data_IF_060260854790
#
_entry.id   IF_060260854790
#
_cell.length_a   1.000
_cell.length_b   1.000
_cell.length_c   1.000
_cell.angle_alpha   90.00
_cell.angle_beta   90.00
_cell.angle_gamma   90.00
#
_symmetry.space_group_name_H-M   'P 1'
#
loop_
_entity.id
_entity.type
_entity.pdbx_description
1 polymer ?
#
# COMPACT_ATOMS: atom_id res chain seq x y z
N UNK A 1 -29.85 7.57 28.95
CA UNK A 1 -28.50 7.20 28.01
C UNK A 1 -28.63 7.54 26.67
N UNK A 2 -28.03 8.67 26.03
CA UNK A 2 -28.52 9.17 24.31
C UNK A 2 -27.08 8.23 23.80
N UNK A 3 -27.18 8.00 22.72
CA UNK A 3 -26.40 7.18 21.69
C UNK A 3 -25.66 8.53 20.76
N UNK A 4 -24.14 8.52 21.12
CA UNK A 4 -23.66 9.59 20.86
C UNK A 4 -23.17 9.07 19.14
N UNK A 5 -23.84 8.00 18.57
CA UNK A 5 -23.54 7.98 17.35
C UNK A 5 -24.78 8.12 16.09
N UNK A 6 -26.06 8.37 16.85
CA UNK A 6 -26.96 9.03 15.63
C UNK A 6 -27.07 10.57 15.17
N UNK A 7 -26.01 11.19 15.80
CA UNK A 7 -26.53 12.77 15.17
C UNK A 7 -25.10 12.66 14.36
N UNK A 8 -24.36 11.91 13.92
CA UNK A 8 -23.58 12.20 12.53
C UNK A 8 -24.30 11.75 11.39
N UNK A 9 -24.99 10.59 11.20
CA UNK A 9 -25.68 10.15 10.37
C UNK A 9 -26.48 11.03 10.00
N UNK A 10 -27.50 11.24 11.23
CA UNK A 10 -28.74 12.03 10.67
C UNK A 10 -28.19 13.73 9.90
N UNK A 11 -27.09 14.21 10.65
CA UNK A 11 -26.73 15.10 9.98
C UNK A 11 -26.02 14.70 8.19
N UNK A 12 -25.03 13.47 7.83
CA UNK A 12 -25.31 13.63 6.26
C UNK A 12 -25.99 12.75 5.64
N UNK A 13 -26.88 12.35 6.45
CA UNK A 13 -28.62 12.22 5.65
C UNK A 13 -28.99 13.30 5.49
N UNK A 14 -29.14 14.48 6.10
CA UNK A 14 -29.64 15.67 5.86
C UNK A 14 -28.91 16.70 4.27
N UNK A 15 -27.32 16.29 4.78
CA UNK A 15 -26.62 16.82 4.04
C UNK A 15 -27.02 16.30 2.78
N UNK A 16 -26.37 15.13 2.12
CA UNK A 16 -27.02 14.36 0.81
C UNK A 16 -28.23 14.76 0.64
N UNK A 17 -29.63 14.61 1.41
CA UNK A 17 -30.79 14.95 0.74
C UNK A 17 -30.69 16.53 0.41
N UNK A 18 -30.16 17.18 1.13
CA UNK A 18 -29.78 18.92 0.61
C UNK A 18 -29.17 18.97 -0.57
N UNK A 19 -28.16 17.90 -0.97
CA UNK A 19 -27.33 18.49 -2.04
C UNK A 19 -28.15 17.55 -3.64
N UNK A 20 -28.80 16.49 -3.14
CA UNK A 20 -29.60 15.63 -3.96
C UNK A 20 -30.57 16.49 -4.08
N UNK A 21 -31.60 17.22 -3.64
CA UNK A 21 -32.47 18.00 -4.07
C UNK A 21 -32.12 19.54 -4.35
N UNK A 22 -30.75 19.96 -4.39
CA UNK A 22 -30.50 20.80 -5.04
C UNK A 22 -29.71 20.24 -6.78
N UNK A 23 -29.47 19.45 -6.73
CA UNK A 23 -28.83 18.02 -8.10
C UNK A 23 -30.13 18.46 -8.87
N UNK A 24 -31.25 17.75 -8.35
CA UNK A 24 -32.84 17.84 -9.04
C UNK A 24 -32.90 19.11 -9.69
N UNK A 25 -32.78 20.33 -8.95
CA UNK A 25 -33.17 21.47 -9.51
C UNK A 25 -32.27 22.04 -10.47
N UNK A 26 -31.03 21.33 -11.10
CA UNK A 26 -30.39 22.10 -11.94
C UNK A 26 -30.24 21.67 -13.28
N UNK A 27 -31.26 22.80 -14.09
CA UNK A 27 -30.55 22.37 -16.03
C UNK A 27 -29.93 21.45 -16.05
N UNK A 28 -30.63 20.38 -17.01
CA UNK A 28 -29.05 19.35 -17.38
C UNK A 28 -28.32 20.24 -18.14
N UNK A 29 -28.31 21.28 -18.88
CA UNK A 29 -27.06 22.07 -19.67
C UNK A 29 -26.33 22.27 -18.45
N UNK A 30 -26.45 22.54 -17.44
CA UNK A 30 -25.48 22.91 -16.12
C UNK A 30 -24.61 21.84 -15.36
N UNK A 31 -25.30 20.51 -15.21
CA UNK A 31 -24.62 19.92 -15.00
C UNK A 31 -23.35 19.52 -15.97
N UNK A 32 -22.84 19.34 -17.05
CA UNK A 32 -22.32 19.07 -17.80
C UNK A 32 -20.84 20.34 -17.90
N UNK A 33 -21.31 21.37 -17.60
CA UNK A 33 -20.11 22.25 -17.67
C UNK A 33 -19.85 22.35 -15.98
N UNK A 34 -20.47 21.77 -14.98
CA UNK A 34 -19.44 21.74 -13.75
C UNK A 34 -18.89 20.56 -13.46
N UNK A 35 -19.54 19.11 -14.14
CA UNK A 35 -18.35 17.92 -14.65
C UNK A 35 -17.34 18.16 -15.10
N UNK A 36 -17.27 19.34 -16.56
CA UNK A 36 -16.01 19.59 -17.20
C UNK A 36 -14.96 20.64 -16.16
N UNK A 37 -15.69 21.47 -15.40
CA UNK A 37 -14.76 22.28 -14.45
C UNK A 37 -14.08 21.47 -13.02
N UNK A 38 -14.86 20.47 -12.59
CA UNK A 38 -14.44 19.60 -11.80
C UNK A 38 -13.15 18.88 -12.64
N UNK A 39 -13.52 18.17 -13.53
CA UNK A 39 -12.46 17.36 -14.00
C UNK A 39 -11.17 18.51 -14.54
N UNK A 40 -11.44 19.49 -14.92
CA UNK A 40 -10.41 20.40 -15.21
C UNK A 40 -9.38 20.48 -14.42
N UNK A 41 -9.92 20.85 -13.39
CA UNK A 41 -9.42 21.05 -11.97
C UNK A 41 -8.32 20.22 -10.90
N UNK A 42 -8.96 18.80 -11.44
CA UNK A 42 -8.04 17.53 -10.70
C UNK A 42 -6.88 17.28 -11.69
N UNK A 43 -6.67 17.53 -12.42
CA UNK A 43 -5.75 17.34 -13.62
C UNK A 43 -4.54 18.47 -12.95
N UNK A 44 -5.09 19.50 -12.61
CA UNK A 44 -3.88 20.71 -12.23
C UNK A 44 -3.40 20.62 -11.45
N UNK A 45 -4.15 19.76 -10.09
CA UNK A 45 -3.63 19.24 -8.42
C UNK A 45 -2.23 17.88 -8.71
N UNK A 46 -2.35 17.15 -9.99
CA UNK A 46 -1.93 16.15 -10.05
C UNK A 46 -0.82 16.00 -10.25
N UNK A 47 -0.16 17.06 -11.60
CA UNK A 47 0.84 17.53 -12.34
C UNK A 47 1.58 18.20 -11.42
N UNK A 48 1.37 18.95 -9.82
CA UNK A 48 1.76 20.04 -9.20
C UNK A 48 2.79 18.90 -8.46
N UNK A 49 1.99 17.68 -7.84
CA UNK A 49 2.67 17.01 -6.83
C UNK A 49 3.55 15.76 -7.40
N UNK A 50 3.14 15.35 -8.24
CA UNK A 50 4.17 14.51 -9.14
C UNK A 50 5.67 16.03 -9.42
N UNK A 51 5.51 16.95 -9.53
CA UNK A 51 6.45 17.49 -9.39
C UNK A 51 7.30 17.86 -8.60
N UNK A 52 6.17 17.56 -7.12
CA UNK A 52 7.67 17.46 -5.40
C UNK A 52 7.89 16.05 -5.50
N UNK A 53 7.21 14.99 -5.92
CA UNK A 53 7.92 13.96 -5.84
C UNK A 53 9.05 13.42 -6.84
N UNK A 54 9.51 13.85 -7.84
CA UNK A 54 10.11 13.71 -9.20
C UNK A 54 10.88 15.09 -8.21
N UNK A 55 10.83 16.24 -7.38
CA UNK A 55 12.16 16.83 -6.74
C UNK A 55 12.55 15.78 -5.50
N UNK A 56 11.33 15.20 -4.67
CA UNK A 56 12.18 14.42 -3.67
C UNK A 56 13.22 13.52 -3.42
N UNK A 57 12.63 12.97 -5.26
CA UNK A 57 13.31 11.78 -5.33
C UNK A 57 14.87 12.35 -6.24
N UNK A 58 14.96 13.45 -6.29
CA UNK A 58 16.45 14.10 -7.14
C UNK A 58 17.13 14.46 -5.83
N UNK A 59 16.25 14.98 -5.26
CA UNK A 59 16.89 15.72 -3.64
C UNK A 59 17.14 14.81 -3.01
N UNK A 60 16.87 13.24 -2.99
CA UNK A 60 17.22 11.87 -2.17
C UNK A 60 18.16 10.98 -2.83
N UNK A 61 18.24 11.53 -4.40
CA UNK A 61 19.73 11.20 -5.24
C UNK A 61 20.96 11.87 -4.81
N UNK A 62 20.53 13.70 -4.85
CA UNK A 62 21.40 14.31 -4.16
C UNK A 62 22.33 14.01 -2.87
N UNK A 63 21.28 13.63 -2.07
CA UNK A 63 21.79 13.28 -1.02
C UNK A 63 23.18 12.02 -0.92
N UNK A 64 23.86 12.36 -1.72
CA UNK A 64 25.22 11.45 -2.14
C UNK A 64 26.26 10.85 -0.84
N UNK A 65 26.49 10.47 -1.04
CA UNK A 65 27.26 9.47 -0.02
C UNK A 65 28.59 9.75 -0.13
N UNK A 66 29.02 10.81 -0.33
CA UNK A 66 30.22 11.80 -0.13
C UNK A 66 30.00 12.74 1.03
N UNK A 67 28.41 13.62 0.67
CA UNK A 67 27.72 14.21 1.78
C UNK A 67 27.73 13.91 2.92
N UNK A 68 27.21 12.69 3.56
CA UNK A 68 27.75 12.09 4.73
C UNK A 68 28.94 11.72 5.58
N UNK A 69 30.36 11.62 4.48
CA UNK A 69 31.53 11.52 4.34
C UNK A 69 31.98 12.96 5.39
N UNK A 70 31.48 14.15 4.41
CA UNK A 70 32.34 15.39 4.78
C UNK A 70 31.42 15.98 5.54
N UNK A 71 30.29 15.56 6.34
CA UNK A 71 29.79 15.78 7.49
C UNK A 71 30.36 14.53 8.78
N UNK A 72 30.50 13.84 8.45
CA UNK A 72 31.48 12.95 9.34
C UNK A 72 32.91 13.34 10.36
N UNK A 73 33.63 13.86 8.68
CA UNK A 73 34.71 14.66 8.80
C UNK A 73 34.44 15.88 9.68
N UNK A 74 33.70 16.88 9.40
CA UNK A 74 33.58 17.66 9.88
C UNK A 74 33.43 17.62 11.78
N UNK A 75 32.19 17.07 11.95
CA UNK A 75 32.09 16.07 13.43
C UNK A 75 33.29 15.42 13.86
N UNK A 76 34.78 14.91 13.25
CA UNK A 76 35.35 14.65 14.09
C UNK A 76 36.24 16.12 13.94
N UNK A 77 36.87 16.77 13.47
CA UNK A 77 37.55 18.25 13.35
C UNK A 77 37.23 18.64 14.71
N UNK A 78 35.41 19.06 14.66
CA UNK A 78 35.18 19.74 15.62
C UNK A 78 35.52 19.02 17.43
N UNK A 79 35.13 17.73 17.20
CA UNK A 79 35.02 17.59 18.31
C UNK A 79 37.10 17.29 18.44
N UNK A 80 38.03 17.09 17.62
CA UNK A 80 39.28 17.37 18.37
C UNK A 80 39.67 18.70 18.53
N UNK A 81 39.22 20.06 17.90
CA UNK A 81 39.45 21.02 18.23
C UNK A 81 38.64 21.11 20.32
N UNK A 82 37.78 20.79 20.24
CA UNK A 82 37.03 20.97 21.68
C UNK A 82 37.93 19.75 22.78
N UNK A 83 38.68 19.19 22.79
CA UNK A 83 39.64 18.36 23.30
C UNK A 83 41.06 19.29 23.36
N UNK A 84 41.31 19.62 22.50
CA UNK A 84 42.72 20.75 22.56
C UNK A 84 42.53 21.64 23.09
N UNK A 85 41.22 22.57 22.94
CA UNK A 85 41.30 23.93 23.30
C UNK A 85 39.68 24.05 24.64
N UNK A 86 40.01 23.59 26.03
CA UNK A 86 38.90 23.74 27.05
C UNK A 86 38.04 24.34 27.22
N UNK A 87 38.44 25.44 26.41
CA UNK A 87 37.30 26.38 26.40
C UNK A 87 36.14 27.01 25.98
N UNK A 88 36.66 25.92 24.71
CA UNK A 88 35.89 25.69 23.13
C UNK A 88 34.81 24.24 24.01
N UNK A 89 34.32 24.11 24.87
CA UNK A 89 33.58 22.97 24.77
C UNK A 89 32.53 22.67 23.89
N UNK A 90 31.91 23.96 24.00
CA UNK A 90 30.80 24.13 23.17
C UNK A 90 30.62 23.49 21.34
N UNK A 91 31.74 23.22 21.18
CA UNK A 91 31.85 22.37 19.94
C UNK A 91 31.74 21.26 20.12
N UNK A 92 31.71 20.26 21.03
CA UNK A 92 30.93 19.15 21.36
C UNK A 92 29.60 19.41 20.96
N UNK A 93 28.83 20.22 21.01
CA UNK A 93 26.93 20.13 20.67
C UNK A 93 27.20 20.43 18.86
N UNK A 94 27.83 20.95 18.44
CA UNK A 94 28.28 21.03 17.51
C UNK A 94 28.48 19.86 16.21
N UNK A 95 29.46 19.34 16.96
CA UNK A 95 30.28 17.83 16.90
C UNK A 95 28.83 17.10 16.72
N UNK A 96 28.58 16.75 17.70
CA UNK A 96 27.23 16.37 18.25
C UNK A 96 26.08 16.27 16.88
N UNK A 97 25.92 17.07 16.48
CA UNK A 97 24.74 17.92 15.37
C UNK A 97 25.27 17.30 14.18
N UNK A 98 26.50 17.49 13.62
CA UNK A 98 27.29 16.74 12.88
C UNK A 98 26.81 15.17 12.95
N UNK A 99 27.01 14.72 13.52
CA UNK A 99 27.14 13.41 13.93
C UNK A 99 26.09 12.31 13.41
N UNK A 100 25.09 13.33 14.42
CA UNK A 100 23.97 12.58 14.01
C UNK A 100 23.18 13.23 12.44
N UNK A 101 23.71 14.16 11.84
CA UNK A 101 22.89 13.99 10.56
C UNK A 101 24.00 13.08 9.56
N UNK A 102 25.18 12.70 10.03
CA UNK A 102 26.06 11.80 9.38
C UNK A 102 25.39 10.22 9.47
N UNK A 103 24.86 10.17 11.18
CA UNK A 103 24.13 8.56 11.36
C UNK A 103 23.13 8.44 10.71
N UNK A 104 22.18 9.33 10.59
CA UNK A 104 21.05 9.35 9.93
C UNK A 104 20.88 8.92 7.71
N UNK A 105 22.00 9.88 7.54
CA UNK A 105 22.18 9.66 5.80
C UNK A 105 23.05 8.41 5.66
N UNK A 106 24.00 7.60 6.62
CA UNK A 106 24.89 6.28 6.45
C UNK A 106 23.54 5.27 7.09
N UNK A 107 22.60 5.56 7.91
CA UNK A 107 21.30 4.72 7.97
C UNK A 107 20.73 4.30 6.72
N UNK A 108 20.39 5.70 5.95
CA UNK A 108 19.27 5.73 5.15
C UNK A 108 20.59 4.72 3.56
N UNK A 109 21.57 4.84 3.75
CA UNK A 109 22.36 4.37 2.61
C UNK A 109 22.62 2.80 2.92
N UNK A 110 23.06 2.38 4.71
CA UNK A 110 22.80 0.70 4.36
C UNK A 110 21.40 0.29 4.32
N UNK A 111 20.21 0.99 4.34
CA UNK A 111 19.00 0.18 4.16
C UNK A 111 18.75 0.22 2.79
N UNK A 112 19.40 1.16 1.84
CA UNK A 112 19.63 0.86 0.73
C UNK A 112 20.01 -0.10 -0.29
N UNK A 113 21.64 -0.63 0.57
CA UNK A 113 22.41 -1.49 0.08
C UNK A 113 21.49 -2.96 0.75
N UNK A 114 20.94 -2.99 1.95
CA UNK A 114 20.32 -3.86 1.92
C UNK A 114 19.16 -4.55 1.22
N UNK A 115 18.10 -3.44 0.81
CA UNK A 115 17.05 -3.66 -0.65
C UNK A 115 17.85 -4.16 -1.49
N UNK A 116 18.81 -3.44 -2.23
CA UNK A 116 19.77 -4.06 -3.30
C UNK A 116 19.99 -5.49 -3.20
N UNK A 117 21.01 -5.55 -2.01
CA UNK A 117 21.33 -7.63 -1.68
C UNK A 117 20.01 -8.28 -1.66
N UNK A 118 18.77 -7.48 -1.49
CA UNK A 118 17.62 -8.36 -1.30
C UNK A 118 17.01 -8.52 -2.62
N UNK A 119 17.37 -7.76 -3.42
CA UNK A 119 16.78 -7.55 -5.10
C UNK A 119 18.01 -8.60 -5.55
N UNK A 120 19.55 -8.44 -5.18
CA UNK A 120 20.02 -9.40 -6.59
C UNK A 120 20.43 -10.96 -5.61
N UNK A 121 19.63 -11.31 -4.57
CA UNK A 121 19.32 -12.20 -4.46
C UNK A 121 17.94 -13.21 -4.86
N UNK A 122 17.18 -12.06 -4.76
CA UNK A 122 15.89 -12.41 -5.56
C UNK A 122 16.02 -12.63 -7.10
N UNK A 123 16.78 -11.66 -7.46
CA UNK A 123 17.19 -11.81 -9.28
C UNK A 123 17.69 -13.01 -9.67
N UNK A 124 18.98 -13.57 -8.11
CA UNK A 124 19.99 -14.87 -8.58
C UNK A 124 18.88 -16.14 -8.23
N UNK A 125 18.12 -16.22 -7.24
CA UNK A 125 16.88 -17.43 -6.85
C UNK A 125 15.96 -17.59 -8.20
N UNK A 126 15.62 -16.17 -8.91
CA UNK A 126 14.80 -16.45 -9.82
C UNK A 126 15.83 -17.34 -11.43
N UNK A 127 16.61 -16.73 -11.38
CA UNK A 127 17.89 -16.79 -12.28
C UNK A 127 17.72 -18.65 -12.09
N UNK A 128 18.35 -19.20 -11.13
CA UNK A 128 18.19 -20.42 -10.74
C UNK A 128 17.36 -21.69 -10.78
N UNK A 129 15.79 -20.57 -10.08
CA UNK A 129 14.20 -21.38 -10.64
C UNK A 129 14.32 -21.54 -12.01
N UNK A 130 14.64 -20.20 -13.30
CA UNK A 130 14.72 -20.71 -14.63
C UNK A 130 15.76 -21.25 -15.49
N UNK A 131 16.70 -21.88 -14.66
CA UNK A 131 17.96 -22.57 -15.04
C UNK A 131 17.80 -23.80 -15.17
N UNK A 132 16.81 -24.57 -15.68
CA UNK A 132 16.39 -25.49 -16.06
C UNK A 132 16.55 -26.18 -17.54
N UNK A 133 16.63 -25.98 -18.38
CA UNK A 133 16.66 -26.90 -20.01
C UNK A 133 17.72 -26.89 -20.62
N UNK A 134 18.71 -26.97 -20.36
CA UNK A 134 20.02 -27.63 -21.11
C UNK A 134 20.49 -28.77 -20.94
N UNK A 135 19.79 -30.03 -21.58
CA UNK A 135 20.61 -31.07 -21.59
C UNK A 135 21.26 -31.84 -20.28
N UNK A 136 20.63 -33.03 -20.13
CA UNK A 136 21.23 -34.23 -20.35
C UNK A 136 19.88 -35.11 -20.31
N UNK A 137 20.10 -35.71 -21.26
CA UNK A 137 19.01 -37.54 -21.62
C UNK A 137 19.11 -38.42 -20.48
N UNK A 138 18.70 -38.69 -19.29
CA UNK A 138 19.00 -39.65 -19.01
C UNK A 138 17.83 -40.28 -18.61
N UNK A 139 16.97 -41.12 -19.64
CA UNK A 139 16.13 -42.01 -19.56
C UNK A 139 16.32 -43.36 -19.20
N UNK A 140 15.99 -43.73 -18.66
CA UNK A 140 16.34 -45.01 -17.65
C UNK A 140 16.37 -45.31 -16.56
N UNK A 141 15.04 -45.40 -15.48
CA UNK A 141 14.43 -45.96 -14.14
C UNK A 141 13.65 -45.09 -13.76
N UNK A 142 12.76 -45.07 -14.02
CA UNK A 142 11.36 -44.20 -13.05
C UNK A 142 11.04 -44.89 -11.45
N UNK A 143 11.77 -44.07 -10.75
CA UNK A 143 11.94 -44.02 -9.12
C UNK A 143 11.27 -42.84 -8.33
N UNK A 144 9.81 -42.92 -7.75
CA UNK A 144 9.24 -42.16 -7.76
C UNK A 144 10.27 -41.48 -6.73
N UNK A 145 10.26 -40.26 -6.37
CA UNK A 145 10.98 -39.28 -5.42
C UNK A 145 10.36 -39.20 -4.11
N UNK A 146 10.62 -40.31 -3.28
CA UNK A 146 10.12 -39.86 -2.00
C UNK A 146 10.06 -38.42 -1.00
N UNK A 147 10.80 -37.81 -1.66
CA UNK A 147 11.32 -36.47 -0.48
C UNK A 147 10.14 -35.30 -0.94
N UNK A 148 9.27 -35.19 -2.14
CA UNK A 148 8.27 -34.15 -2.14
C UNK A 148 7.03 -34.56 -1.46
N UNK A 149 7.73 -33.52 0.17
CA UNK A 149 6.63 -33.80 0.94
C UNK A 149 5.39 -32.78 0.42
N UNK A 150 4.02 -33.48 0.42
CA UNK A 150 3.15 -32.33 0.21
C UNK A 150 2.79 -30.83 0.55
N UNK A 151 3.21 -29.91 -0.23
CA UNK A 151 3.12 -28.81 -0.11
C UNK A 151 2.05 -28.37 1.16
N UNK A 152 2.27 -27.47 2.18
CA UNK A 152 1.16 -27.57 2.55
C UNK A 152 -0.09 -26.83 2.21
N UNK A 153 -1.53 -27.03 3.16
CA UNK A 153 -2.68 -26.94 1.85
C UNK A 153 -2.54 -25.14 1.96
N UNK A 154 -2.57 -24.72 0.75
CA UNK A 154 -2.86 -23.12 0.54
C UNK A 154 -4.10 -22.99 1.23
N UNK A 155 -4.31 -21.75 1.62
CA UNK A 155 -5.20 -21.49 2.74
C UNK A 155 -6.31 -20.96 1.42
N UNK A 156 -7.85 -21.26 1.55
CA UNK A 156 -8.79 -21.21 0.61
C UNK A 156 -8.92 -19.64 0.00
N UNK A 157 -8.69 -18.44 0.92
CA UNK A 157 -8.22 -17.40 0.72
C UNK A 157 -7.23 -16.81 -0.57
N UNK A 158 -6.24 -17.51 -0.58
CA UNK A 158 -4.95 -17.37 -1.20
C UNK A 158 -5.65 -18.36 -2.53
N UNK A 159 -5.92 -19.21 -2.76
CA UNK A 159 -6.43 -19.97 -3.74
C UNK A 159 -7.92 -19.34 -4.57
N UNK A 160 -8.19 -18.35 -3.94
CA UNK A 160 -9.44 -17.48 -4.39
C UNK A 160 -8.78 -16.38 -5.20
N UNK A 161 -7.65 -15.49 -4.55
CA UNK A 161 -7.41 -14.34 -5.41
C UNK A 161 -6.16 -14.91 -6.30
N UNK A 162 -5.66 -16.34 -6.69
CA UNK A 162 -4.76 -17.13 -7.66
C UNK A 162 -5.70 -17.33 -9.13
N UNK A 163 -7.04 -17.86 -8.76
CA UNK A 163 -8.17 -17.86 -9.82
C UNK A 163 -8.83 -16.74 -10.22
N UNK A 164 -8.94 -15.69 -9.31
CA UNK A 164 -8.94 -14.14 -10.02
C UNK A 164 -7.87 -13.49 -10.94
N UNK A 165 -6.75 -13.67 -10.71
CA UNK A 165 -5.72 -13.45 -11.36
C UNK A 165 -5.54 -13.99 -12.38
N UNK A 166 -5.53 -15.55 -12.42
CA UNK A 166 -5.29 -16.39 -13.74
C UNK A 166 -6.81 -15.86 -14.57
N UNK A 167 -7.74 -15.46 -14.19
CA UNK A 167 -9.28 -15.10 -14.93
C UNK A 167 -8.84 -14.05 -15.73
N UNK A 168 -8.27 -13.14 -15.13
CA UNK A 168 -7.98 -11.54 -14.97
C UNK A 168 -6.90 -12.08 -16.49
N UNK A 169 -5.60 -12.51 -16.35
CA UNK A 169 -4.54 -12.53 -17.51
C UNK A 169 -5.12 -13.28 -18.22
N UNK A 170 -6.01 -14.48 -17.99
CA UNK A 170 -6.82 -14.66 -19.31
C UNK A 170 -8.04 -14.28 -20.08
N UNK A 171 -8.64 -13.22 -19.82
CA UNK A 171 -9.14 -12.48 -20.37
C UNK A 171 -8.69 -11.05 -21.16
N UNK A 172 -7.73 -10.73 -20.39
CA UNK A 172 -6.59 -9.80 -20.93
C UNK A 172 -6.03 -10.37 -21.88
N UNK A 173 -5.46 -11.57 -21.99
CA UNK A 173 -4.75 -12.41 -23.25
C UNK A 173 -5.71 -12.44 -24.42
N UNK A 174 -6.79 -13.00 -24.10
CA UNK A 174 -8.15 -13.09 -25.26
C UNK A 174 -8.19 -11.85 -25.94
N UNK A 175 -8.71 -10.71 -25.04
CA UNK A 175 -8.91 -9.21 -25.22
C UNK A 175 -7.91 -8.94 -26.58
N UNK A 176 -6.37 -8.73 -26.09
CA UNK A 176 -5.16 -8.68 -26.80
C UNK A 176 -4.92 -9.15 -27.90
N UNK A 177 -5.71 -10.43 -28.21
CA UNK A 177 -5.82 -11.29 -29.55
C UNK A 177 -6.71 -11.02 -30.49
N UNK A 178 -7.78 -10.68 -29.92
CA UNK A 178 -9.23 -10.21 -30.14
C UNK A 178 -9.01 -9.00 -31.20
N UNK A 179 -8.35 -8.12 -30.43
CA UNK A 179 -7.44 -6.69 -30.79
C UNK A 179 -6.61 -6.65 -32.37
N UNK A 180 -6.04 -7.79 -31.95
CA UNK A 180 -4.47 -8.24 -33.17
C UNK A 180 -5.69 -8.05 -34.31
N UNK A 181 -6.38 -9.41 -34.29
CA UNK A 181 -7.22 -9.91 -35.31
C UNK A 181 -8.57 -8.64 -35.58
N UNK A 182 -8.62 -7.77 -35.42
CA UNK A 182 -9.92 -6.52 -35.32
C UNK A 182 -9.15 -5.83 -36.92
N UNK A 183 -10.38 -5.45 -37.27
CA UNK A 183 -10.38 -4.57 -38.77
C UNK A 183 -9.34 -3.04 -38.65
N UNK A 184 -8.46 -2.66 -39.60
CA UNK A 184 -7.66 -1.63 -39.22
C UNK A 184 -8.70 0.11 -38.51
N UNK A 185 -9.57 -0.02 -38.95
CA UNK A 185 -10.33 0.94 -38.69
C UNK A 185 -10.75 0.99 -36.95
N UNK A 186 -11.07 -0.46 -36.56
CA UNK A 186 -11.48 -0.69 -34.76
C UNK A 186 -9.79 -0.10 -34.08
N UNK A 187 -8.61 -0.53 -34.89
CA UNK A 187 -7.40 -0.29 -33.85
C UNK A 187 -7.56 1.25 -34.06
N UNK A 188 -7.56 1.86 -35.18
CA UNK A 188 -7.08 3.56 -35.27
C UNK A 188 -7.52 4.37 -34.45
N UNK A 189 -9.41 3.84 -34.10
CA UNK A 189 -10.31 4.47 -32.84
C UNK A 189 -9.86 4.44 -31.29
N UNK A 190 -9.27 3.42 -31.41
CA UNK A 190 -8.47 3.11 -30.24
C UNK A 190 -6.76 3.17 -29.99
N UNK A 191 -6.61 4.48 -29.72
CA UNK A 191 -5.71 5.15 -29.30
C UNK A 191 -4.78 4.28 -28.25
N UNK A 192 -4.16 3.17 -28.56
CA UNK A 192 -3.39 2.24 -27.62
C UNK A 192 -4.26 1.45 -26.65
N UNK A 193 -4.84 0.44 -27.35
CA UNK A 193 -5.50 -0.32 -26.14
C UNK A 193 -4.78 -1.15 -25.55
N UNK A 194 -3.99 -1.91 -26.32
CA UNK A 194 -2.81 -3.15 -25.91
C UNK A 194 -1.88 -2.46 -24.95
N UNK A 195 -1.92 -0.84 -24.46
CA UNK A 195 -0.64 -0.20 -23.27
C UNK A 195 -2.15 -0.54 -21.82
N UNK A 196 -3.30 0.36 -22.41
CA UNK A 196 -4.16 0.30 -21.17
C UNK A 196 -4.64 -1.26 -20.82
N UNK A 197 -4.63 -2.25 -21.79
CA UNK A 197 -4.91 -3.59 -21.58
C UNK A 197 -3.67 -4.15 -20.50
N UNK A 198 -2.75 -3.91 -20.76
CA UNK A 198 -1.44 -4.06 -19.95
C UNK A 198 -1.18 -3.37 -19.31
N UNK A 199 -1.63 -2.32 -19.04
CA UNK A 199 -1.67 -1.64 -17.26
C UNK A 199 -2.51 -2.14 -16.47
N UNK A 200 -3.93 -2.65 -17.07
CA UNK A 200 -4.47 -3.32 -16.38
C UNK A 200 -4.25 -4.40 -15.89
N UNK A 201 -3.66 -5.13 -16.17
CA UNK A 201 -3.49 -6.67 -15.96
C UNK A 201 -2.54 -5.89 -15.07
N UNK A 202 -1.29 -5.64 -15.58
CA UNK A 202 -0.33 -4.46 -14.03
C UNK A 202 -0.85 -4.54 -12.87
N UNK A 203 -2.07 -3.46 -13.03
CA UNK A 203 -3.06 -3.36 -11.71
C UNK A 203 -3.10 -4.47 -11.11
N UNK A 204 -4.15 -5.13 -11.82
CA UNK A 204 -4.50 -6.57 -11.23
C UNK A 204 -3.61 -6.94 -10.45
N UNK A 205 -2.47 -7.33 -11.19
CA UNK A 205 -1.29 -8.59 -10.68
C UNK A 205 -0.65 -7.57 -8.76
N UNK A 206 -1.09 -6.69 -9.34
CA UNK A 206 -0.57 -5.43 -7.83
C UNK A 206 -1.12 -5.34 -6.89
N UNK A 207 -2.81 -5.60 -7.14
CA UNK A 207 -3.37 -5.81 -6.57
C UNK A 207 -3.79 -7.20 -5.78
N UNK A 208 -3.09 -7.73 -6.19
CA UNK A 208 -3.45 -9.54 -5.88
C UNK A 208 -2.38 -9.54 -4.69
N UNK A 209 -0.98 -9.14 -5.27
CA UNK A 209 -0.03 -8.54 -4.65
C UNK A 209 -0.15 -8.63 -3.45
N UNK A 210 -0.59 -7.40 -3.17
CA UNK A 210 -0.90 -6.80 -1.90
C UNK A 210 -2.07 -7.33 -1.08
N UNK A 211 -3.14 -8.24 -1.79
CA UNK A 211 -3.72 -8.25 -0.81
C UNK A 211 -3.14 -9.70 -0.04
N UNK A 212 -2.30 -10.50 -0.81
CA UNK A 212 -1.64 -11.93 -0.47
C UNK A 212 -0.95 -11.20 0.91
N UNK A 213 0.03 -10.34 0.33
CA UNK A 213 0.91 -9.74 1.58
C UNK A 213 -0.30 -9.44 2.83
N UNK A 214 -1.27 -8.59 3.00
CA UNK A 214 -2.19 -8.21 3.94
C UNK A 214 -2.85 -9.78 4.47
N UNK A 215 -3.57 -10.20 3.71
CA UNK A 215 -3.80 -11.68 4.25
C UNK A 215 -2.63 -12.44 4.79
N UNK A 216 -1.49 -12.49 4.47
CA UNK A 216 -0.39 -13.04 5.28
C UNK A 216 0.02 -12.31 6.58
N UNK A 217 -0.28 -10.97 7.05
CA UNK A 217 -0.70 -10.43 8.45
C UNK A 217 -1.23 -10.64 9.41
N UNK A 218 -2.64 -11.34 8.92
CA UNK A 218 -4.26 -11.20 9.22
C UNK A 218 -4.47 -12.33 9.50
N UNK A 219 -3.79 -13.18 10.04
CA UNK A 219 -4.10 -14.65 10.49
C UNK A 219 -5.05 -14.93 11.41
N UNK A 220 -5.99 -15.40 11.25
CA UNK A 220 -7.30 -15.83 12.16
C UNK A 220 -6.87 -16.29 13.69
N UNK A 221 -5.56 -17.07 13.45
CA UNK A 221 -5.02 -17.39 15.06
C UNK A 221 -4.63 -16.51 15.75
N UNK A 222 -4.06 -15.27 15.16
CA UNK A 222 -3.39 -14.44 15.67
C UNK A 222 -4.34 -13.51 16.41
N UNK A 223 -5.61 -13.01 15.21
CA UNK A 223 -7.04 -12.22 15.68
C UNK A 223 -7.63 -13.27 17.21
N UNK A 224 -7.77 -14.55 17.37
CA UNK A 224 -8.19 -15.37 18.32
C UNK A 224 -7.39 -15.14 19.41
N UNK A 225 -5.95 -14.93 19.49
CA UNK A 225 -4.98 -14.94 20.22
C UNK A 225 -5.05 -13.96 20.70
N UNK A 226 -5.38 -12.31 20.22
CA UNK A 226 -5.39 -11.14 20.78
C UNK A 226 -6.26 -11.08 21.77
N UNK A 227 -7.59 -11.75 21.17
CA UNK A 227 -9.11 -11.45 21.99
C UNK A 227 -8.52 -12.07 23.12
N UNK A 228 -8.50 -13.03 23.14
CA UNK A 228 -8.25 -14.10 24.24
C UNK A 228 -7.17 -13.60 25.18
N UNK A 229 -6.19 -12.55 25.10
CA UNK A 229 -5.32 -11.83 25.67
C UNK A 229 -5.52 -10.60 26.16
N UNK A 230 -6.69 -9.78 25.06
CA UNK A 230 -8.02 -8.67 25.88
C UNK A 230 -8.73 -9.05 27.57
N UNK A 231 -9.71 -10.20 26.48
CA UNK A 231 -10.45 -10.90 27.96
C UNK A 231 -9.60 -11.20 28.80
N UNK A 232 -8.26 -12.06 29.34
CA UNK A 232 -7.40 -12.12 30.36
C UNK A 232 -7.14 -10.80 30.58
N UNK A 233 -6.39 -9.68 30.32
CA UNK A 233 -5.85 -8.87 30.77
C UNK A 233 -7.26 -7.93 31.32
N UNK A 234 -8.35 -7.76 30.96
CA UNK A 234 -9.57 -7.03 31.06
C UNK A 234 -9.94 -7.55 32.26
N UNK A 235 -10.32 -8.94 32.88
CA UNK A 235 -10.25 -9.35 34.14
C UNK A 235 -9.79 -9.42 35.07
N UNK A 236 -8.49 -9.49 34.85
CA UNK A 236 -7.15 -8.97 35.56
C UNK A 236 -7.34 -7.79 35.92
N UNK A 237 -7.73 -6.91 35.28
CA UNK A 237 -7.89 -5.11 35.21
C UNK A 237 -8.62 -5.09 36.78
N UNK A 238 -10.25 -5.98 36.33
CA UNK A 238 -11.14 -5.53 37.41
C UNK A 238 -11.10 -6.61 38.89
N UNK A 239 -9.95 -7.78 39.08
CA UNK A 239 -9.23 -7.87 39.50
C UNK A 239 -8.29 -7.57 40.91
N UNK A 240 -8.22 -6.37 40.36
CA UNK A 240 -6.70 -5.79 40.97
C UNK A 240 -7.18 -4.93 41.99
N UNK A 241 -6.87 -4.78 43.08
CA UNK A 241 -7.09 -4.10 44.61
C UNK A 241 -5.98 -2.86 44.23
N UNK A 242 -4.96 -3.32 44.05
CA UNK A 242 -4.04 -1.96 44.08
C UNK A 242 -4.07 -0.90 42.80
N UNK A 243 -4.32 0.27 43.11
CA UNK A 243 -4.69 1.19 42.15
C UNK A 243 -3.34 1.53 40.90
N UNK A 244 -2.10 1.34 41.39
CA UNK A 244 -1.07 1.60 40.99
C UNK A 244 -0.91 0.52 39.82
N UNK A 245 -1.39 -1.12 39.98
CA UNK A 245 -1.01 -2.14 39.41
C UNK A 245 -2.35 -1.96 38.27
N UNK A 246 -3.30 -1.74 39.02
CA UNK A 246 -4.86 -1.42 38.02
C UNK A 246 -4.38 -0.40 36.73
N UNK A 247 -3.75 0.63 36.62
CA UNK A 247 -3.42 1.75 36.08
C UNK A 247 -2.41 1.23 34.81
N UNK A 248 -1.26 0.71 35.11
CA UNK A 248 -0.46 -0.18 34.33
C UNK A 248 -1.24 -1.07 33.53
N UNK A 249 -1.87 -1.88 34.07
CA UNK A 249 -2.94 -3.02 33.40
C UNK A 249 -3.84 -2.10 32.65
N UNK A 250 -4.01 -1.01 32.91
CA UNK A 250 -5.68 -0.35 32.21
C UNK A 250 -4.46 0.24 30.92
N UNK A 251 -3.41 0.92 31.12
CA UNK A 251 -2.59 1.48 30.51
C UNK A 251 -2.41 0.74 29.10
N UNK A 252 -1.62 -0.82 29.41
CA UNK A 252 -1.67 -2.44 28.89
C UNK A 252 -2.74 -2.53 27.94
N UNK A 253 -3.72 -2.79 28.41
CA UNK A 253 -5.32 -2.82 27.82
C UNK A 253 -5.78 -2.17 26.75
N UNK A 254 -5.35 -0.81 27.25
CA UNK A 254 -5.71 0.43 26.39
C UNK A 254 -4.78 0.18 24.55
N UNK A 255 -3.49 -0.42 24.77
CA UNK A 255 -2.37 -0.68 24.21
C UNK A 255 -3.01 -1.38 23.25
N UNK A 256 -3.04 -2.75 23.56
CA UNK A 256 -3.63 -3.87 22.95
C UNK A 256 -5.19 -3.28 22.30
N UNK A 257 -6.36 -2.47 22.63
CA UNK A 257 -7.32 -2.07 22.27
C UNK A 257 -6.86 -1.20 20.90
N UNK A 258 -5.62 -0.67 20.94
CA UNK A 258 -5.23 0.44 19.67
C UNK A 258 -4.63 -0.57 18.52
N UNK A 259 -4.15 -1.96 19.00
CA UNK A 259 -3.55 -2.76 18.28
C UNK A 259 -4.93 -3.39 17.29
N UNK A 260 -5.55 -3.76 18.20
CA UNK A 260 -6.93 -4.61 17.35
C UNK A 260 -7.47 -3.43 16.77
N UNK A 261 -8.07 -2.28 16.98
CA UNK A 261 -8.29 -1.46 16.02
C UNK A 261 -7.40 -1.27 14.64
N UNK A 262 -6.07 -1.17 15.09
CA UNK A 262 -5.66 -1.39 13.78
C UNK A 262 -5.41 -2.64 12.81
N UNK A 263 -5.87 -3.40 13.59
CA UNK A 263 -6.23 -4.95 12.74
C UNK A 263 -7.53 -4.66 11.65
N UNK A 264 -8.06 -4.29 12.74
CA UNK A 264 -9.67 -4.09 11.98
C UNK A 264 -9.33 -3.64 10.72
N UNK A 265 -8.94 -2.24 10.95
CA UNK A 265 -8.81 -1.16 9.77
C UNK A 265 -7.92 -2.35 8.59
N UNK A 266 -6.86 -2.62 9.51
CA UNK A 266 -6.28 -3.76 8.03
C UNK A 266 -6.80 -4.76 7.30
N UNK A 267 -8.13 -5.33 8.11
CA UNK A 267 -9.22 -5.98 7.53
C UNK A 267 -10.06 -5.40 6.08
N UNK A 268 -10.42 -3.95 6.88
CA UNK A 268 -11.12 -3.13 6.04
C UNK A 268 -10.79 -3.13 4.94
N UNK A 269 -9.40 -3.01 4.93
CA UNK A 269 -8.46 -2.58 3.39
C UNK A 269 -8.56 -3.93 2.57
N UNK A 270 -8.44 -5.09 3.18
CA UNK A 270 -8.32 -6.08 2.90
C UNK A 270 -9.67 -6.41 1.63
N UNK A 271 -10.97 -5.88 2.56
CA UNK A 271 -12.33 -6.53 2.17
C UNK A 271 -12.11 -5.17 0.75
N UNK A 272 -11.68 -3.96 0.71
CA UNK A 272 -11.79 -2.94 0.21
C UNK A 272 -11.13 -3.85 -1.15
N UNK A 273 -10.18 -3.87 -1.46
CA UNK A 273 -8.95 -4.48 -2.33
C UNK A 273 -9.34 -5.50 -3.00
N UNK A 274 -9.96 -6.45 -2.49
CA UNK A 274 -11.28 -7.82 -2.91
C UNK A 274 -12.18 -7.09 -4.07
N UNK A 275 -13.06 -6.40 -3.19
CA UNK A 275 -14.15 -5.73 -4.22
C UNK A 275 -13.46 -5.21 -5.71
N UNK A 276 -12.60 -4.44 -5.06
CA UNK A 276 -11.52 -3.61 -6.73
C UNK A 276 -11.61 -4.31 -7.67
N UNK A 277 -10.74 -5.74 -7.08
CA UNK A 277 -10.44 -6.83 -7.79
C UNK A 277 -11.77 -7.57 -8.89
N UNK A 278 -12.40 -7.71 -8.06
CA UNK A 278 -13.76 -8.03 -8.64
C UNK A 278 -14.69 -7.20 -9.34
N UNK A 279 -14.67 -5.57 -8.83
CA UNK A 279 -15.12 -4.97 -10.14
C UNK A 279 -13.92 -4.75 -11.01
N UNK A 280 -13.31 -4.92 -11.16
CA UNK A 280 -11.83 -5.24 -12.37
C UNK A 280 -12.16 -6.01 -13.39
N UNK A 281 -12.51 -7.67 -12.66
CA UNK A 281 -12.84 -9.09 -13.57
C UNK A 281 -14.43 -8.40 -14.33
N UNK A 282 -14.73 -8.35 -13.38
CA UNK A 282 -16.40 -7.48 -14.10
C UNK A 282 -16.53 -6.36 -15.44
N UNK A 283 -16.09 -5.73 -14.85
CA UNK A 283 -15.37 -4.50 -16.42
C UNK A 283 -14.63 -5.15 -17.07
N UNK A 284 -13.95 -5.99 -16.90
CA UNK A 284 -13.05 -6.73 -17.96
C UNK A 284 -13.75 -7.80 -19.31
N UNK A 285 -14.71 -8.18 -18.41
CA UNK A 285 -15.43 -9.47 -18.46
C UNK A 285 -16.71 -8.38 -19.65
N UNK A 286 -17.19 -7.68 -19.20
CA UNK A 286 -18.39 -6.85 -19.83
C UNK A 286 -16.82 -5.84 -20.98
N UNK A 287 -16.29 -5.61 -21.12
CA UNK A 287 -15.52 -4.98 -22.08
C UNK A 287 -15.41 -6.27 -23.65
N UNK A 288 -15.04 -6.99 -23.04
CA UNK A 288 -14.81 -7.95 -23.99
C UNK A 288 -16.13 -8.81 -24.39
N UNK A 289 -17.38 -8.58 -23.93
CA UNK A 289 -18.48 -8.54 -24.07
C UNK A 289 -18.77 -7.83 -25.44
N UNK A 290 -18.31 -6.27 -25.07
CA UNK A 290 -18.26 -5.21 -26.32
C UNK A 290 -18.01 -5.17 -27.21
N UNK A 291 -16.41 -5.68 -27.33
CA UNK A 291 -15.78 -5.74 -28.25
C UNK A 291 -16.46 -6.47 -29.11
N UNK A 292 -16.57 -8.41 -28.21
CA UNK A 292 -16.56 -9.41 -29.50
C UNK A 292 -18.20 -8.61 -30.58
N UNK A 293 -19.11 -8.02 -29.72
CA UNK A 293 -20.27 -7.39 -30.39
C UNK A 293 -20.03 -6.60 -31.35
N UNK A 294 -19.17 -5.25 -31.08
CA UNK A 294 -18.39 -4.78 -31.97
C UNK A 294 -17.83 -5.43 -33.32
N UNK A 295 -17.08 -6.28 -33.10
CA UNK A 295 -16.67 -7.24 -33.96
C UNK A 295 -17.36 -8.12 -34.96
N UNK A 296 -18.81 -8.73 -34.44
CA UNK A 296 -19.85 -9.18 -35.04
C UNK A 296 -20.77 -8.06 -36.06
N UNK A 297 -20.54 -6.69 -35.16
CA UNK A 297 -21.72 -5.55 -35.87
C UNK A 297 -20.87 -5.17 -37.06
N UNK A 298 -19.08 -5.56 -37.24
CA UNK A 298 -18.95 -4.57 -38.18
C UNK A 298 -19.13 -5.14 -39.50
N UNK A 299 -19.20 -6.72 -39.30
CA UNK A 299 -19.59 -7.09 -40.66
C UNK A 299 -21.15 -6.92 -41.02
N UNK A 300 -21.82 -5.79 -40.70
CA UNK A 300 -23.13 -5.52 -41.09
C UNK A 300 -23.06 -3.79 -41.08
N UNK A 301 -22.13 -2.93 -40.77
CA UNK A 301 -21.72 -1.70 -40.93
C UNK A 301 -22.76 -0.98 -40.02
N UNK A 302 -22.07 -0.69 -38.91
CA UNK A 302 -23.04 -0.01 -38.04
C UNK A 302 -22.09 1.02 -37.15
N UNK A 303 -22.63 2.22 -36.87
CA UNK A 303 -21.93 3.45 -36.84
C UNK A 303 -22.32 3.49 -35.19
N UNK A 304 -23.20 3.15 -34.78
CA UNK A 304 -23.62 3.31 -33.12
C UNK A 304 -22.60 2.49 -32.54
N UNK A 305 -22.48 1.25 -32.67
CA UNK A 305 -21.61 0.17 -32.20
C UNK A 305 -20.06 0.99 -31.65
N UNK A 306 -19.35 2.30 -32.53
CA UNK A 306 -18.07 2.63 -32.28
C UNK A 306 -18.08 3.57 -31.16
N UNK A 307 -19.41 4.53 -31.06
CA UNK A 307 -19.51 5.20 -30.13
C UNK A 307 -19.91 4.74 -29.03
N UNK A 308 -20.12 3.38 -28.58
CA UNK A 308 -21.05 2.43 -27.50
C UNK A 308 -18.86 1.73 -26.56
N UNK A 309 -18.65 1.07 -28.14
CA UNK A 309 -17.04 1.17 -27.84
C UNK A 309 -16.11 2.00 -26.91
N UNK A 310 -16.16 3.43 -27.40
CA UNK A 310 -15.36 4.37 -27.35
C UNK A 310 -15.66 4.71 -25.33
N UNK A 311 -17.27 4.95 -25.53
CA UNK A 311 -17.63 5.20 -24.09
C UNK A 311 -17.49 4.08 -23.04
N UNK A 312 -17.51 2.88 -23.45
CA UNK A 312 -16.90 1.91 -22.56
C UNK A 312 -15.27 2.17 -22.56
N UNK A 313 -14.54 2.29 -22.59
CA UNK A 313 -13.11 2.52 -23.13
C UNK A 313 -12.87 4.17 -22.04
N UNK A 314 -13.61 4.83 -22.24
CA UNK A 314 -13.69 5.68 -21.14
C UNK A 314 -14.02 5.78 -19.75
N UNK A 315 -15.06 4.88 -19.95
CA UNK A 315 -15.46 4.33 -18.21
C UNK A 315 -14.15 3.47 -18.23
N UNK A 316 -14.01 2.68 -18.89
CA UNK A 316 -12.42 1.92 -18.21
C UNK A 316 -11.01 2.47 -18.03
N UNK A 317 -10.56 3.66 -18.43
CA UNK A 317 -9.72 4.43 -18.31
C UNK A 317 -9.97 5.35 -16.79
N UNK A 318 -11.78 5.80 -16.48
CA UNK A 318 -11.55 6.18 -15.27
C UNK A 318 -11.42 5.20 -14.54
N UNK A 319 -11.80 4.05 -14.37
CA UNK A 319 -12.13 2.73 -13.04
C UNK A 319 -10.51 2.60 -13.04
N UNK A 320 -9.40 2.25 -14.49
CA UNK A 320 -7.73 2.39 -14.17
C UNK A 320 -7.71 3.55 -13.22
N UNK A 321 -7.48 4.80 -13.23
CA UNK A 321 -7.98 5.74 -12.86
C UNK A 321 -7.86 5.87 -11.09
N UNK A 322 -9.32 5.65 -11.21
CA UNK A 322 -9.58 5.41 -9.32
C UNK A 322 -9.33 4.23 -8.92
N UNK A 323 -8.44 3.32 -9.95
CA UNK A 323 -7.64 1.69 -9.31
C UNK A 323 -6.54 2.20 -8.49
N UNK A 324 -5.74 3.20 -9.09
CA UNK A 324 -4.91 3.84 -8.94
C UNK A 324 -5.04 4.75 -8.10
N UNK A 325 -6.26 5.66 -7.92
CA UNK A 325 -5.92 6.42 -6.46
C UNK A 325 -6.75 5.44 -5.30
N UNK A 326 -6.86 4.73 -5.42
CA UNK A 326 -7.36 3.51 -4.07
C UNK A 326 -6.37 2.78 -4.05
N UNK A 327 -5.22 2.13 -4.96
CA UNK A 327 -4.08 1.86 -4.29
C UNK A 327 -3.35 3.16 -3.45
N UNK A 328 -3.26 4.15 -3.64
CA UNK A 328 -2.63 5.48 -3.10
C UNK A 328 -2.84 5.57 -1.89
N UNK A 329 -3.78 6.05 -1.79
CA UNK A 329 -5.14 5.56 -0.80
C UNK A 329 -4.25 4.59 0.36
N UNK A 330 -4.58 3.28 0.13
CA UNK A 330 -3.67 2.32 0.98
C UNK A 330 -2.51 1.83 1.67
N UNK A 331 -1.38 2.54 0.40
CA UNK A 331 -0.39 2.96 1.01
C UNK A 331 -0.49 3.99 1.77
N UNK A 332 -1.01 5.07 1.30
CA UNK A 332 -0.91 6.39 2.78
C UNK A 332 -1.36 5.47 3.69
N UNK A 333 -2.09 4.82 4.24
CA UNK A 333 -2.39 4.02 5.81
C UNK A 333 -1.49 3.46 6.38
N UNK A 334 -0.60 2.37 5.65
CA UNK A 334 0.17 1.46 6.01
C UNK A 334 1.77 2.26 6.33
N UNK A 335 2.13 3.50 5.43
CA UNK A 335 3.20 4.56 6.07
C UNK A 335 3.03 5.30 6.56
N UNK A 336 1.68 5.69 7.22
CA UNK A 336 1.49 6.61 8.79
C UNK A 336 1.32 5.73 10.13
N UNK A 337 1.18 4.42 9.80
CA UNK A 337 1.08 3.48 11.11
C UNK A 337 2.71 3.22 11.77
N UNK A 338 3.25 2.99 10.35
CA UNK A 338 5.26 3.04 10.80
C UNK A 338 5.78 4.44 11.74
N UNK A 339 4.93 5.16 11.70
CA UNK A 339 5.84 6.24 11.79
C UNK A 339 4.90 6.88 13.14
N UNK A 340 4.27 6.63 13.81
CA UNK A 340 3.94 6.50 14.93
C UNK A 340 4.31 6.35 16.49
N UNK A 341 5.24 4.53 16.34
CA UNK A 341 5.37 4.13 17.58
C UNK A 341 6.87 4.68 18.05
N UNK A 342 7.54 4.99 17.29
CA UNK A 342 8.77 5.32 18.07
C UNK A 342 9.18 6.67 19.09
N UNK A 343 8.22 7.18 19.52
CA UNK A 343 8.38 8.32 20.85
C UNK A 343 7.82 8.37 21.75
N UNK A 344 6.74 6.75 22.33
CA UNK A 344 6.45 7.13 24.17
C UNK A 344 7.32 5.89 24.59
N UNK A 345 8.05 5.94 25.05
CA UNK A 345 8.65 5.08 26.21
C UNK A 345 10.05 5.36 26.58
N UNK A 346 10.94 6.27 26.92
CA UNK A 346 12.00 6.21 27.76
C UNK A 346 11.66 7.82 28.58
N UNK A 347 10.50 7.27 30.17
CA UNK A 347 10.12 8.29 31.01
C UNK A 347 12.18 8.74 31.92
N UNK A 348 12.63 9.10 32.00
CA UNK A 348 14.19 9.28 32.42
C UNK A 348 12.91 9.84 34.08
N UNK A 349 12.79 9.10 35.62
CA UNK A 349 12.30 9.92 36.39
C UNK A 349 11.92 8.95 37.64
N UNK A 350 12.92 8.00 37.89
CA UNK A 350 12.73 7.84 39.37
C UNK A 350 14.52 7.05 39.83
N UNK A 351 15.32 7.51 40.21
CA UNK A 351 16.88 7.55 40.71
C UNK A 351 17.21 9.13 41.50
N UNK A 352 16.25 9.35 42.49
CA UNK A 352 17.18 10.32 43.13
C UNK A 352 15.87 10.60 44.21
N UNK A 353 16.15 9.80 45.49
CA UNK A 353 16.00 10.55 47.28
C UNK A 353 16.12 8.83 47.71
N UNK A 354 17.36 8.26 48.45
CA UNK A 354 17.39 7.37 49.65
C UNK A 354 18.72 7.53 49.92
N UNK A 355 19.83 8.79 50.47
CA UNK A 355 20.76 8.86 51.28
C UNK A 355 20.60 10.17 52.49
N UNK A 356 20.00 10.36 53.23
CA UNK A 356 20.77 11.64 54.59
C UNK A 356 20.05 11.55 55.31
N UNK A 357 20.19 10.75 56.35
CA UNK A 357 20.09 11.03 57.90
C UNK A 357 20.40 10.06 59.16
N UNK A 358 21.60 10.05 59.36
CA UNK A 358 21.91 9.22 60.51
C UNK A 358 23.44 9.16 61.04
N UNK A 359 23.36 10.40 61.77
CA UNK A 359 24.16 11.38 63.05
C UNK A 359 23.41 11.18 63.95
N UNK A 360 23.41 10.61 64.80
CA UNK A 360 23.51 11.04 66.83
C UNK A 360 23.89 9.72 67.08
#
# INVERSE_FOLDING_TARGET
MSEPGRGVERELEESVRRVLGALERLPVARVGAVTASVSGASGWVATREQRRFEKRLREEDEASVPHAFVLGFAAVVAAAVAIAQPHLFWLLFVALGFGTGAADTLAKVRRRDRRLAEEAQAASAERARTGVAGSQPSALLGLPNPDQAPAPPESPAVAAISARESRVDGICARLLSELKGAPPLVRELLRRPEEAIEALRAASRELARRERSLRATLTDEEGERLDRERAALSARVASTSDAVVRERLAGALSALDEQLAHRAQLATAVARIEAEGTRILYSLENLRAQVLRALAADAASSEVTRESLKGGLETLSAEIDAVATALEEVHGVGSAASTGTSSAGVSPGVRAASRQAGTT
#
